data_IF_501248116940
#
_entry.id   IF_501248116940
#
_cell.length_a   1.000
_cell.length_b   1.000
_cell.length_c   1.000
_cell.angle_alpha   90.00
_cell.angle_beta   90.00
_cell.angle_gamma   90.00
#
_symmetry.space_group_name_H-M   'P 1'
#
loop_
_entity.id
_entity.type
_entity.pdbx_description
1 polymer ?
#
# COMPACT_ATOMS: atom_id res chain seq x y z
N UNK A 1 4.84 -21.76 15.19
CA UNK A 1 3.97 -22.50 15.11
C UNK A 1 4.41 -23.97 14.73
N UNK A 2 4.00 -25.37 15.82
CA UNK A 2 4.69 -26.41 14.93
C UNK A 2 4.33 -26.58 13.67
N UNK A 3 5.18 -27.18 13.04
CA UNK A 3 5.38 -27.29 11.92
C UNK A 3 4.53 -28.64 11.66
N UNK A 4 3.82 -29.94 12.29
CA UNK A 4 2.88 -30.50 12.30
C UNK A 4 1.73 -30.28 12.77
N UNK A 5 1.27 -29.17 13.40
CA UNK A 5 0.05 -28.51 13.43
C UNK A 5 -0.17 -27.74 12.36
N UNK A 6 0.91 -26.81 11.44
CA UNK A 6 0.53 -26.73 10.32
C UNK A 6 -0.13 -27.67 9.19
N UNK A 7 0.85 -28.72 9.01
CA UNK A 7 0.51 -30.03 8.44
C UNK A 7 -1.02 -30.91 8.21
N UNK A 8 -1.43 -30.67 9.56
CA UNK A 8 -2.80 -31.49 10.05
C UNK A 8 -3.83 -30.06 9.60
N UNK A 9 -3.32 -29.41 9.85
CA UNK A 9 -4.50 -28.01 9.49
C UNK A 9 -5.08 -28.39 7.84
N UNK A 10 -3.44 -27.99 6.88
CA UNK A 10 -3.24 -28.19 5.72
C UNK A 10 -4.09 -29.50 5.09
N UNK A 11 -3.75 -30.80 5.54
CA UNK A 11 -4.79 -31.82 5.29
C UNK A 11 -5.90 -31.91 5.73
N UNK A 12 -6.74 -31.21 6.57
CA UNK A 12 -7.92 -31.06 7.05
C UNK A 12 -8.84 -30.04 6.98
N UNK A 13 -8.32 -28.82 6.86
CA UNK A 13 -9.02 -27.84 6.21
C UNK A 13 -10.11 -27.70 4.93
N UNK A 14 -10.67 -27.57 4.81
CA UNK A 14 -11.38 -27.22 3.29
C UNK A 14 -11.65 -25.80 2.83
N UNK A 15 -11.89 -25.71 1.64
CA UNK A 15 -11.70 -24.07 1.03
C UNK A 15 -12.55 -23.07 1.65
N UNK A 16 -12.60 -22.23 1.45
CA UNK A 16 -13.51 -21.35 2.43
C UNK A 16 -14.46 -20.98 1.23
N UNK A 17 -15.41 -20.50 1.62
CA UNK A 17 -16.76 -20.73 0.26
C UNK A 17 -16.24 -18.88 -0.14
N UNK A 18 -16.80 -18.45 -1.08
CA UNK A 18 -16.75 -17.09 -1.74
C UNK A 18 -18.27 -16.66 -1.85
N UNK A 19 -18.11 -15.11 -1.22
CA UNK A 19 -16.86 -14.50 -0.09
C UNK A 19 -16.61 -15.48 0.77
N UNK A 20 -15.53 -15.18 1.52
CA UNK A 20 -15.26 -15.67 2.30
C UNK A 20 -16.18 -15.42 4.03
N UNK A 21 -16.46 -15.87 4.95
CA UNK A 21 -16.75 -15.57 6.50
C UNK A 21 -16.11 -14.56 6.30
N UNK A 22 -17.19 -14.06 7.43
CA UNK A 22 -16.81 -12.41 8.26
C UNK A 22 -15.65 -12.79 9.17
N UNK A 23 -15.48 -13.83 9.86
CA UNK A 23 -15.05 -14.40 10.68
C UNK A 23 -13.15 -14.80 10.04
N UNK A 24 -13.55 -15.52 8.93
CA UNK A 24 -12.29 -15.77 8.26
C UNK A 24 -11.79 -14.62 7.81
N UNK A 25 -12.08 -13.31 7.43
CA UNK A 25 -11.49 -12.15 6.94
C UNK A 25 -11.21 -11.41 7.89
N UNK A 26 -11.47 -11.55 9.31
CA UNK A 26 -10.91 -10.90 10.58
C UNK A 26 -10.09 -11.41 10.92
N UNK A 27 -10.21 -12.92 10.82
CA UNK A 27 -8.72 -13.23 11.55
C UNK A 27 -7.25 -13.31 10.69
N UNK A 28 -7.91 -13.30 8.88
CA UNK A 28 -6.68 -12.64 7.81
C UNK A 28 -6.29 -11.11 8.78
N UNK A 29 -7.04 -10.21 9.04
CA UNK A 29 -6.74 -8.40 9.30
C UNK A 29 -5.84 -8.78 10.55
N UNK A 30 -6.46 -9.71 11.56
CA UNK A 30 -5.87 -10.29 12.55
C UNK A 30 -4.41 -10.56 12.91
N UNK A 31 -4.05 -11.87 11.90
CA UNK A 31 -3.09 -12.04 11.48
C UNK A 31 -2.00 -11.00 10.96
N UNK A 32 -2.39 -10.22 10.08
CA UNK A 32 -1.85 -9.18 9.54
C UNK A 32 -1.29 -8.10 9.91
N UNK A 33 -1.96 -7.95 11.23
CA UNK A 33 -2.20 -6.59 12.89
C UNK A 33 -1.43 -6.95 13.39
N UNK A 34 -0.95 -8.43 13.50
CA UNK A 34 0.03 -8.91 14.62
C UNK A 34 1.31 -8.65 14.95
N UNK A 35 2.18 -7.51 13.75
CA UNK A 35 3.15 -7.59 13.53
C UNK A 35 4.13 -8.27 13.44
N UNK A 36 5.58 -8.29 13.86
CA UNK A 36 6.37 -9.07 13.32
C UNK A 36 5.97 -10.81 13.34
N UNK A 37 5.32 -11.43 14.49
CA UNK A 37 4.89 -12.76 14.65
C UNK A 37 4.30 -13.15 13.55
N UNK A 38 3.60 -12.04 12.68
CA UNK A 38 3.12 -12.39 10.92
C UNK A 38 3.44 -13.28 9.87
N UNK A 39 5.35 -12.66 10.49
CA UNK A 39 5.96 -13.25 9.33
C UNK A 39 5.87 -14.72 9.41
N UNK A 40 6.87 -15.45 11.27
CA UNK A 40 6.47 -16.74 11.27
C UNK A 40 5.53 -17.29 10.80
N UNK A 41 4.17 -17.27 11.07
CA UNK A 41 2.79 -17.70 10.93
C UNK A 41 2.87 -17.56 9.22
N UNK A 42 3.07 -16.83 8.40
CA UNK A 42 2.70 -16.58 7.29
C UNK A 42 3.56 -17.85 6.57
N UNK A 43 4.99 -18.01 6.72
CA UNK A 43 5.99 -18.64 6.19
C UNK A 43 5.79 -19.79 6.70
N UNK A 44 5.54 -19.91 7.80
CA UNK A 44 4.69 -21.97 7.92
C UNK A 44 3.43 -22.43 7.11
N UNK A 45 2.68 -21.24 6.97
CA UNK A 45 1.41 -21.77 6.31
C UNK A 45 1.56 -21.87 4.67
N UNK A 46 2.77 -21.29 4.40
CA UNK A 46 3.08 -20.84 2.79
C UNK A 46 3.70 -22.34 2.55
N UNK A 47 4.77 -22.60 3.45
CA UNK A 47 5.53 -23.64 3.28
C UNK A 47 4.84 -24.89 2.92
N UNK A 48 3.51 -25.29 3.32
CA UNK A 48 2.64 -26.12 3.40
C UNK A 48 1.49 -25.71 2.51
N UNK A 49 1.52 -24.75 1.42
CA UNK A 49 0.42 -24.26 1.03
C UNK A 49 -0.77 -24.17 1.37
N UNK A 50 -0.91 -23.35 2.64
CA UNK A 50 -2.37 -23.17 2.54
C UNK A 50 -2.70 -21.45 2.17
N UNK A 51 -1.24 -20.90 2.18
CA UNK A 51 -1.61 -18.96 1.45
C UNK A 51 -2.12 -19.11 0.08
N UNK A 52 -1.17 -20.10 -0.60
CA UNK A 52 -1.69 -20.26 -2.07
C UNK A 52 -2.71 -20.72 -2.44
N UNK A 53 -3.39 -21.57 -1.42
CA UNK A 53 -4.95 -22.61 -1.39
C UNK A 53 -6.17 -21.03 -0.93
N UNK A 54 -5.83 -20.23 -0.15
CA UNK A 54 -6.20 -19.20 -0.05
C UNK A 54 -6.53 -17.92 -0.68
N UNK A 55 -5.15 -17.58 -1.33
CA UNK A 55 -5.17 -16.78 -2.02
C UNK A 55 -4.43 -17.05 -3.47
N UNK A 56 -5.11 -17.65 -4.48
CA UNK A 56 -4.22 -18.25 -5.66
C UNK A 56 -3.52 -17.53 -6.38
N UNK A 57 -3.70 -16.23 -6.10
CA UNK A 57 -3.05 -15.11 -7.22
C UNK A 57 -1.16 -14.98 -6.45
N UNK A 58 -1.10 -15.13 -5.25
CA UNK A 58 0.17 -15.60 -4.46
C UNK A 58 0.82 -16.40 -4.91
N UNK A 59 0.68 -17.50 -5.97
CA UNK A 59 1.31 -18.08 -6.43
C UNK A 59 2.83 -17.66 -7.55
N UNK A 60 1.88 -16.65 -8.17
CA UNK A 60 2.61 -15.33 -9.08
C UNK A 60 3.91 -14.63 -8.32
N UNK A 61 3.71 -14.56 -6.90
CA UNK A 61 4.78 -13.94 -6.48
C UNK A 61 5.75 -14.26 -5.61
N UNK A 62 4.95 -15.50 -5.10
CA UNK A 62 6.08 -16.86 -3.73
C UNK A 62 7.06 -16.79 -4.96
N UNK A 63 8.31 -16.25 -3.66
CA UNK A 63 9.56 -16.54 -4.23
C UNK A 63 10.07 -15.78 -5.11
N UNK A 64 9.31 -14.87 -5.85
CA UNK A 64 9.92 -14.24 -7.53
C UNK A 64 10.69 -12.87 -6.82
N UNK A 65 12.12 -12.56 -7.59
CA UNK A 65 12.95 -11.82 -7.09
C UNK A 65 12.48 -10.62 -7.51
N UNK A 66 13.07 -9.66 -6.55
CA UNK A 66 12.27 -7.69 -7.32
C UNK A 66 13.73 -7.61 -8.16
N UNK A 67 13.42 -6.61 -9.27
CA UNK A 67 14.46 -6.41 -9.78
C UNK A 67 15.23 -5.35 -10.08
N UNK A 68 14.83 -4.44 -8.10
CA UNK A 68 15.63 -2.91 -7.71
C UNK A 68 16.60 -3.57 -7.11
N UNK A 69 17.23 -2.95 -6.78
CA UNK A 69 18.84 -3.38 -5.87
C UNK A 69 18.31 -2.84 -4.81
N UNK A 70 17.21 -1.94 -4.50
CA UNK A 70 16.73 -1.32 -3.02
C UNK A 70 16.22 -2.46 -2.12
N UNK A 71 15.29 -3.43 -2.76
CA UNK A 71 14.90 -4.51 -2.10
C UNK A 71 15.60 -5.46 -1.54
N UNK A 72 14.88 -5.78 -0.45
CA UNK A 72 15.89 -6.49 0.42
C UNK A 72 15.50 -7.80 0.58
N UNK A 73 14.25 -8.21 0.05
CA UNK A 73 13.50 -9.39 -0.36
C UNK A 73 12.97 -9.96 -1.51
N UNK A 74 12.31 -11.19 -1.80
CA UNK A 74 11.88 -11.49 -2.58
C UNK A 74 10.12 -10.86 -2.70
N UNK A 75 9.58 -10.82 -3.83
CA UNK A 75 8.11 -10.14 -3.81
C UNK A 75 7.41 -10.62 -2.40
N UNK A 76 6.92 -11.65 -2.62
CA UNK A 76 6.15 -12.72 -1.41
C UNK A 76 6.54 -11.83 0.07
N UNK A 77 7.74 -12.01 0.26
CA UNK A 77 8.21 -11.44 1.68
C UNK A 77 8.52 -9.93 2.11
N UNK A 78 8.57 -9.26 0.46
CA UNK A 78 8.14 -8.26 0.77
C UNK A 78 6.94 -7.58 1.39
N UNK A 79 6.08 -8.10 0.46
CA UNK A 79 4.11 -8.03 0.74
C UNK A 79 3.98 -8.02 2.57
N UNK A 80 4.57 -9.17 2.95
CA UNK A 80 4.73 -9.59 4.18
C UNK A 80 5.30 -8.40 5.14
N UNK A 81 6.19 -8.25 5.23
CA UNK A 81 7.03 -7.32 5.47
C UNK A 81 6.46 -5.64 5.74
N UNK A 82 5.58 -5.19 4.06
CA UNK A 82 4.73 -4.41 3.86
C UNK A 82 3.42 -4.19 5.41
N UNK A 83 3.30 -5.33 5.06
CA UNK A 83 2.02 -5.59 6.31
C UNK A 83 2.16 -4.98 7.60
N UNK A 84 3.62 -5.77 7.98
CA UNK A 84 4.18 -5.87 9.18
C UNK A 84 4.21 -4.61 9.09
N UNK A 85 5.19 -3.35 8.46
CA UNK A 85 4.88 -2.07 8.97
C UNK A 85 3.92 -1.44 8.94
N UNK A 86 2.84 -1.90 7.90
CA UNK A 86 1.50 -1.20 8.36
C UNK A 86 0.86 -1.38 9.24
N UNK A 87 0.93 -2.60 9.81
CA UNK A 87 0.48 -2.85 11.55
C UNK A 87 0.68 -1.94 12.44
N UNK A 88 2.36 -1.21 12.55
CA UNK A 88 2.01 -0.44 13.25
C UNK A 88 1.76 1.40 12.94
N UNK A 89 0.62 1.18 11.64
CA UNK A 89 0.54 2.64 11.83
C UNK A 89 -1.18 2.56 11.91
N UNK A 90 -1.93 1.16 11.60
CA UNK A 90 -3.20 1.22 12.17
C UNK A 90 -4.01 1.89 12.70
N UNK A 91 -3.22 2.93 14.29
CA UNK A 91 -3.87 3.93 14.54
C UNK A 91 -3.79 5.14 14.46
N UNK A 92 -3.52 5.43 13.02
CA UNK A 92 -3.22 6.83 12.07
C UNK A 92 -4.37 6.73 10.73
N UNK A 93 -5.22 5.72 11.08
CA UNK A 93 -6.17 5.35 9.58
C UNK A 93 -7.79 5.08 10.23
N UNK A 94 -8.30 5.55 9.69
CA UNK A 94 -9.62 5.44 9.71
C UNK A 94 -10.15 3.88 9.90
N UNK A 95 -9.92 3.29 8.60
CA UNK A 95 -9.87 1.96 8.15
C UNK A 95 -8.72 1.04 8.19
N UNK A 96 -8.06 0.28 9.38
CA UNK A 96 -6.90 -0.44 9.22
C UNK A 96 -7.39 -1.74 8.77
N UNK A 97 -7.87 -2.75 8.69
CA UNK A 97 -8.13 -3.86 8.01
C UNK A 97 -8.03 -3.49 6.58
N UNK A 98 -8.43 -2.28 5.93
CA UNK A 98 -8.36 -2.28 3.81
C UNK A 98 -6.86 -1.59 4.14
N UNK A 99 -6.00 -0.78 4.91
CA UNK A 99 -4.26 -0.83 4.87
C UNK A 99 -4.18 -1.80 4.94
N UNK A 100 -4.08 -2.76 5.69
CA UNK A 100 -3.10 -4.72 5.97
C UNK A 100 -3.39 -5.13 4.66
N UNK A 101 -4.46 -5.24 4.36
CA UNK A 101 -4.98 -5.56 2.83
C UNK A 101 -4.13 -5.34 2.11
N UNK A 102 -4.45 -4.30 1.66
CA UNK A 102 -3.94 -3.20 0.69
C UNK A 102 -2.27 -3.40 0.65
N UNK A 103 -1.52 -3.34 1.94
CA UNK A 103 -0.26 -3.84 1.85
C UNK A 103 0.31 -5.21 1.61
N UNK A 104 -0.79 -6.01 2.07
CA UNK A 104 -0.51 -7.19 1.32
C UNK A 104 -0.76 -7.76 0.19
N UNK A 105 -1.45 -6.54 -0.76
CA UNK A 105 -1.89 -6.55 -1.77
C UNK A 105 -1.13 -5.84 -2.97
N UNK A 106 -0.46 -4.99 -2.54
CA UNK A 106 0.21 -3.50 -3.57
C UNK A 106 1.01 -3.95 -4.59
N UNK A 107 1.43 -4.65 -4.21
CA UNK A 107 2.53 -5.29 -5.30
C UNK A 107 2.40 -6.77 -6.01
N UNK A 108 0.87 -7.02 -5.58
CA UNK A 108 0.43 -8.59 -6.41
C UNK A 108 0.49 -8.50 -7.73
N UNK A 109 0.09 -7.62 -8.77
CA UNK A 109 0.56 -7.32 -10.28
C UNK A 109 2.16 -7.83 -10.11
N UNK A 110 3.23 -7.35 -9.62
CA UNK A 110 4.62 -7.91 -10.43
C UNK A 110 4.45 -9.34 -11.06
N UNK A 111 3.89 -10.35 -10.31
CA UNK A 111 3.76 -11.42 -11.22
C UNK A 111 2.78 -11.82 -12.65
N UNK A 112 2.75 -10.58 -13.08
CA UNK A 112 1.91 -10.50 -14.27
C UNK A 112 2.66 -9.78 -15.17
N UNK A 113 2.22 -9.38 -16.62
CA UNK A 113 3.43 -8.80 -17.62
C UNK A 113 2.82 -7.25 -17.50
N UNK A 114 3.66 -6.25 -18.02
CA UNK A 114 3.23 -5.26 -17.96
C UNK A 114 3.01 -4.17 -16.75
N UNK A 115 2.25 -3.23 -16.41
CA UNK A 115 1.99 -2.55 -15.49
C UNK A 115 1.71 -2.92 -14.21
N UNK A 116 2.33 -3.04 -13.26
CA UNK A 116 2.17 -4.10 -12.11
C UNK A 116 1.16 -3.35 -11.39
N UNK A 117 0.79 -1.69 -11.25
CA UNK A 117 -0.27 -1.73 -10.79
C UNK A 117 -1.40 -1.16 -11.00
N UNK A 118 -1.37 -1.51 -12.37
CA UNK A 118 -2.69 -1.91 -13.22
C UNK A 118 -2.64 -3.42 -13.12
N UNK A 119 -2.15 -3.92 -13.08
CA UNK A 119 -2.59 -5.74 -13.42
C UNK A 119 -3.16 -5.88 -11.70
N UNK A 120 -1.87 -5.16 -10.64
CA UNK A 120 -2.23 -5.08 -9.30
C UNK A 120 -4.28 -5.12 -9.15
N UNK A 121 -4.27 -3.84 -9.09
CA UNK A 121 -5.80 -3.09 -9.12
C UNK A 121 -6.91 -4.36 -9.82
N UNK A 122 -6.78 -5.00 -10.96
CA UNK A 122 -7.38 -5.67 -11.19
C UNK A 122 -7.42 -6.94 -10.20
N UNK A 123 -6.46 -7.84 -9.75
CA UNK A 123 -6.08 -8.49 -8.64
C UNK A 123 -6.99 -8.13 -7.59
N UNK A 124 -6.55 -7.08 -6.90
CA UNK A 124 -7.10 -6.32 -5.69
C UNK A 124 -8.48 -6.44 -5.69
N UNK A 125 -9.05 -6.22 -6.82
CA UNK A 125 -10.22 -6.50 -6.42
C UNK A 125 -11.03 -7.36 -6.35
N UNK A 126 -10.51 -8.50 -7.03
CA UNK A 126 -11.21 -9.85 -7.26
C UNK A 126 -10.84 -10.62 -6.03
N UNK A 127 -9.90 -10.33 -5.22
CA UNK A 127 -8.90 -11.12 -4.05
C UNK A 127 -9.71 -10.70 -2.72
N UNK A 128 -9.97 -8.57 -3.17
CA UNK A 128 -11.11 -8.45 -1.89
C UNK A 128 -12.36 -8.72 -1.98
N UNK A 129 -12.62 -8.67 -3.27
CA UNK A 129 -14.30 -8.88 -3.05
C UNK A 129 -14.73 -10.74 -2.33
N UNK A 130 -13.44 -11.69 -2.77
CA UNK A 130 -13.24 -12.60 -1.99
C UNK A 130 -13.14 -13.10 -0.92
N UNK A 131 -12.57 -12.28 -0.34
CA UNK A 131 -12.02 -12.05 0.82
C UNK A 131 -13.46 -11.47 1.35
N UNK A 132 -14.28 -11.19 0.77
CA UNK A 132 -15.93 -10.70 1.23
C UNK A 132 -15.87 -9.43 2.15
N UNK A 133 -14.95 -8.51 1.41
CA UNK A 133 -15.31 -6.94 1.54
C UNK A 133 -16.09 -6.80 0.50
N UNK A 134 -17.24 -5.18 1.22
CA UNK A 134 -18.06 -4.58 0.28
C UNK A 134 -17.76 -3.91 -0.63
N UNK A 135 -18.46 -3.83 -1.76
CA UNK A 135 -18.32 -2.86 -2.68
C UNK A 135 -17.04 -2.08 -2.75
N UNK A 136 -17.62 -1.09 -1.51
CA UNK A 136 -16.87 0.29 -1.64
C UNK A 136 -15.75 0.16 -1.02
N UNK A 137 -15.32 -0.68 -0.28
CA UNK A 137 -14.40 -1.37 0.34
C UNK A 137 -13.71 -2.04 -0.77
N UNK A 138 -13.60 -2.58 -1.63
CA UNK A 138 -12.95 -3.08 -2.62
C UNK A 138 -12.61 -2.30 -3.73
N UNK A 139 -13.38 -1.21 -3.67
CA UNK A 139 -12.72 0.02 -4.63
C UNK A 139 -11.61 0.64 -4.14
N UNK A 140 -11.96 0.95 -2.95
CA UNK A 140 -10.63 1.88 -1.81
C UNK A 140 -9.69 1.00 -1.79
N UNK A 141 -9.64 -0.85 -1.81
CA UNK A 141 -8.39 -1.11 -1.78
C UNK A 141 -7.85 -1.80 -3.22
N UNK A 142 -8.94 -1.97 -4.20
CA UNK A 142 -8.08 -1.51 -5.80
C UNK A 142 -7.45 -0.34 -6.12
N UNK A 143 -8.04 0.97 -5.66
CA UNK A 143 -7.42 2.53 -6.13
C UNK A 143 -6.01 2.44 -5.28
N UNK A 144 -6.11 2.11 -3.95
CA UNK A 144 -4.73 1.86 -2.84
C UNK A 144 -3.63 1.19 -4.00
N UNK A 145 -4.08 0.30 -4.27
CA UNK A 145 -3.29 -1.08 -5.02
C UNK A 145 -3.04 -0.49 -6.37
N UNK A 146 -3.77 0.35 -7.09
CA UNK A 146 -3.15 0.88 -8.71
C UNK A 146 -2.68 2.58 -8.22
N UNK A 147 -2.47 2.78 -7.05
CA UNK A 147 -1.94 4.23 -6.59
C UNK A 147 -0.75 3.49 -6.01
N UNK A 148 0.07 3.27 -5.62
CA UNK A 148 0.62 2.79 -3.77
C UNK A 148 2.02 3.62 -4.57
N UNK A 149 2.29 3.94 -5.60
CA UNK A 149 3.63 4.56 -6.46
C UNK A 149 3.60 6.10 -6.06
N UNK A 150 2.15 6.41 -6.28
CA UNK A 150 1.39 7.55 -6.43
C UNK A 150 1.93 8.98 -5.97
N UNK A 151 2.38 8.66 -4.34
CA UNK A 151 2.57 9.61 -3.52
C UNK A 151 4.20 10.07 -3.46
N UNK A 152 4.68 8.85 -3.30
CA UNK A 152 6.20 8.94 -3.87
C UNK A 152 6.96 9.49 -4.90
N UNK A 153 6.20 8.97 -6.34
CA UNK A 153 6.75 9.39 -7.30
C UNK A 153 6.64 10.88 -7.88
N UNK A 154 4.88 11.28 -7.24
CA UNK A 154 4.52 12.76 -7.24
C UNK A 154 5.56 13.94 -6.72
N UNK A 155 5.73 13.20 -5.37
CA UNK A 155 6.22 13.88 -4.47
C UNK A 155 7.86 14.71 -5.06
N UNK A 156 8.13 13.34 -5.45
CA UNK A 156 9.93 13.32 -5.89
C UNK A 156 10.38 13.75 -6.86
N UNK A 157 9.57 13.89 -8.15
CA UNK A 157 9.85 14.02 -9.22
C UNK A 157 8.84 15.29 -10.45
N UNK A 158 8.05 15.51 -9.11
CA UNK A 158 6.99 16.70 -9.56
C UNK A 158 7.20 18.12 -8.89
N UNK A 159 6.75 19.12 -9.77
CA UNK A 159 6.17 20.63 -8.86
C UNK A 159 5.15 20.56 -8.00
N UNK A 160 5.13 20.32 -6.75
CA UNK A 160 4.49 20.62 -5.70
C UNK A 160 3.59 21.83 -5.86
N UNK A 161 4.13 22.86 -6.14
CA UNK A 161 3.91 24.49 -6.43
C UNK A 161 2.63 24.57 -7.21
N UNK A 162 2.77 23.44 -8.55
CA UNK A 162 1.66 23.30 -9.68
C UNK A 162 0.38 23.20 -9.02
N UNK A 163 -0.61 23.53 -9.22
CA UNK A 163 -1.55 23.14 -8.76
C UNK A 163 -2.45 21.92 -9.50
N UNK A 164 -2.03 22.03 -11.19
CA UNK A 164 -2.67 20.75 -11.85
C UNK A 164 -1.91 20.09 -11.39
N UNK A 165 -0.46 19.50 -10.38
CA UNK A 165 -0.26 18.27 -9.65
C UNK A 165 -0.94 17.90 -8.91
N UNK A 166 -1.07 18.89 -7.73
CA UNK A 166 -1.81 18.64 -6.75
C UNK A 166 -3.50 17.74 -7.22
N UNK A 167 -3.98 18.44 -7.63
CA UNK A 167 -5.29 18.45 -8.25
C UNK A 167 -5.28 16.79 -8.97
N UNK A 168 -4.44 16.63 -9.95
CA UNK A 168 -4.15 14.82 -10.54
C UNK A 168 -4.05 14.36 -9.14
N UNK A 169 -3.20 14.23 -8.26
CA UNK A 169 -3.55 13.55 -7.30
C UNK A 169 -4.75 13.40 -6.49
N UNK A 170 -5.77 14.32 -5.95
CA UNK A 170 -7.01 14.55 -5.63
C UNK A 170 -7.77 14.06 -6.33
N UNK A 171 -7.92 13.90 -7.81
CA UNK A 171 -9.05 13.09 -8.49
C UNK A 171 -8.28 11.84 -8.81
N UNK A 172 -7.14 11.51 -8.46
CA UNK A 172 -6.75 9.67 -8.51
C UNK A 172 -7.42 9.06 -6.90
N UNK A 173 -7.26 9.88 -5.82
CA UNK A 173 -7.42 9.04 -4.50
C UNK A 173 -9.03 9.24 -4.38
N UNK A 174 -9.95 10.53 -5.02
CA UNK A 174 -11.30 11.06 -4.65
C UNK A 174 -11.91 11.46 -3.29
N UNK A 175 -11.30 10.90 -2.10
CA UNK A 175 -12.03 10.94 -1.12
C UNK A 175 -10.39 11.28 0.25
N UNK A 176 -10.74 11.91 0.87
CA UNK A 176 -9.37 12.02 1.99
C UNK A 176 -9.02 10.72 3.02
N UNK A 177 -10.65 9.95 3.00
CA UNK A 177 -9.98 8.51 4.07
C UNK A 177 -9.00 8.01 2.82
N UNK A 178 -9.10 7.83 1.85
CA UNK A 178 -8.46 6.82 0.67
C UNK A 178 -6.94 7.80 0.52
N UNK A 179 -6.85 9.00 0.61
CA UNK A 179 -5.61 9.23 0.75
C UNK A 179 -4.82 9.76 2.30
N UNK A 180 -5.46 9.28 3.43
CA UNK A 180 -4.62 9.04 4.37
C UNK A 180 -4.75 7.57 4.71
N UNK A 181 -5.08 6.70 3.59
CA UNK A 181 -4.77 5.09 3.48
C UNK A 181 -3.38 4.74 2.41
N UNK A 182 -3.42 5.64 1.32
CA UNK A 182 -2.33 5.46 0.97
C UNK A 182 -0.89 6.14 1.22
N UNK A 183 -1.38 7.27 1.63
CA UNK A 183 -0.04 7.62 2.51
C UNK A 183 0.12 6.47 3.71
N UNK A 184 -0.03 6.27 4.32
CA UNK A 184 0.48 5.37 5.36
C UNK A 184 0.66 3.85 4.48
N UNK A 185 0.55 3.32 3.42
CA UNK A 185 0.97 2.55 2.68
C UNK A 185 1.96 2.70 2.04
N UNK A 186 2.36 4.09 1.71
CA UNK A 186 3.38 4.44 1.03
C UNK A 186 4.64 4.56 2.31
N UNK A 187 4.13 5.03 3.40
CA UNK A 187 5.16 5.03 4.22
C UNK A 187 5.48 3.36 4.83
N UNK A 188 4.99 2.60 4.32
CA UNK A 188 4.92 1.16 5.10
C UNK A 188 5.67 0.44 3.91
N UNK A 189 5.42 0.65 2.57
CA UNK A 189 6.05 0.04 1.72
C UNK A 189 7.80 0.48 1.27
N UNK A 190 7.97 1.81 1.78
CA UNK A 190 9.18 2.22 1.52
C UNK A 190 10.19 1.98 2.67
N UNK A 191 9.38 1.84 4.03
CA UNK A 191 10.34 1.48 5.34
C UNK A 191 10.69 -0.20 5.27
N UNK A 192 9.76 -1.62 4.68
CA UNK A 192 9.89 -2.36 3.90
C UNK A 192 11.04 -2.91 2.54
N UNK A 193 10.96 -1.87 2.07
CA UNK A 193 11.79 -1.59 1.29
C UNK A 193 13.08 -1.71 1.33
N UNK A 194 13.61 -0.87 2.72
CA UNK A 194 14.97 -0.73 3.24
C UNK A 194 15.19 0.68 3.68
N UNK A 195 16.01 0.61 4.40
CA UNK A 195 16.19 2.07 5.32
C UNK A 195 16.47 3.02 3.97
N UNK A 196 17.14 2.99 3.12
CA UNK A 196 17.68 3.79 2.05
C UNK A 196 16.23 4.06 1.23
N UNK A 197 14.77 3.81 1.41
CA UNK A 197 13.61 3.79 0.80
C UNK A 197 12.94 5.01 1.53
N UNK A 198 12.87 5.06 2.97
CA UNK A 198 12.36 6.20 3.60
C UNK A 198 13.54 6.84 3.95
N UNK A 199 13.59 8.22 3.61
CA UNK A 199 14.26 9.09 4.51
C UNK A 199 13.46 10.28 5.22
N UNK A 200 13.79 11.06 6.15
CA UNK A 200 13.37 11.98 6.71
C UNK A 200 12.90 13.01 5.51
N UNK A 201 13.78 13.07 4.57
CA UNK A 201 13.21 14.25 3.56
C UNK A 201 12.33 13.60 2.48
N UNK A 202 12.25 12.44 2.24
CA UNK A 202 10.99 11.25 1.73
C UNK A 202 9.50 12.08 2.42
N UNK A 203 10.07 11.66 3.71
CA UNK A 203 9.05 11.55 4.45
C UNK A 203 8.56 13.19 4.91
N UNK A 204 9.38 14.39 4.58
CA UNK A 204 8.37 15.74 4.48
C UNK A 204 7.62 15.66 3.03
N UNK A 205 8.44 15.28 1.71
CA UNK A 205 7.46 15.83 0.41
C UNK A 205 6.34 15.33 0.47
N UNK A 206 6.90 13.96 0.49
CA UNK A 206 5.06 12.79 0.95
C UNK A 206 4.06 13.75 1.84
N UNK A 207 4.31 14.10 3.06
CA UNK A 207 3.39 14.96 3.84
C UNK A 207 3.16 16.09 3.24
N UNK A 208 3.93 17.22 2.70
CA UNK A 208 3.65 17.84 2.09
C UNK A 208 2.91 18.06 0.93
N UNK A 209 2.76 17.00 0.17
CA UNK A 209 2.14 16.60 -0.90
C UNK A 209 0.61 16.11 -0.50
N UNK A 210 0.34 15.68 1.30
CA UNK A 210 -0.54 14.79 1.14
C UNK A 210 -1.50 15.70 1.91
N UNK A 211 -0.88 17.17 2.88
CA UNK A 211 -1.41 17.76 3.16
C UNK A 211 -1.96 19.16 1.99
N UNK A 212 -1.27 19.42 0.85
CA UNK A 212 -2.06 20.07 -0.17
C UNK A 212 -3.28 19.24 -0.75
N UNK A 213 -3.32 18.23 -1.07
CA UNK A 213 -4.13 17.27 -1.58
C UNK A 213 -5.69 17.22 -0.77
N UNK A 214 -5.17 17.38 0.52
CA UNK A 214 -6.29 16.79 1.84
C UNK A 214 -7.01 18.78 1.34
N UNK A 215 -6.26 19.89 1.51
CA UNK A 215 -6.71 21.02 1.29
C UNK A 215 -8.04 20.75 0.02
N UNK A 216 -7.17 20.40 -0.69
CA UNK A 216 -8.49 20.92 -2.45
C UNK A 216 -9.20 19.43 -1.95
N UNK A 217 -9.28 18.26 -1.30
CA UNK A 217 -10.33 17.24 -1.06
C UNK A 217 -11.54 18.15 0.22
N UNK A 218 -11.20 18.81 0.40
CA UNK A 218 -11.71 19.49 1.71
C UNK A 218 -12.57 20.84 1.31
N UNK A 219 -11.83 21.15 -0.49
CA UNK A 219 -12.80 22.63 -1.25
C UNK A 219 -11.61 23.41 -1.05
N UNK A 220 -11.18 23.79 -0.09
CA UNK A 220 -9.78 25.03 -0.69
C UNK A 220 -9.38 24.74 -2.08
N UNK A 221 -9.26 26.60 -2.93
CA UNK A 221 -8.60 26.46 -3.77
C UNK A 221 -6.95 25.98 -3.60
N UNK A 222 -6.96 25.42 -4.85
CA UNK A 222 -4.92 25.00 -4.16
C UNK A 222 -4.14 26.08 -4.06
N UNK A 223 -3.03 26.19 -3.49
CA UNK A 223 -2.19 27.65 -2.78
C UNK A 223 -1.97 27.72 -3.84
N UNK A 224 -2.18 29.30 -4.14
CA UNK A 224 -1.31 29.81 -5.75
C UNK A 224 0.20 29.71 -4.96
N UNK A 225 1.00 29.90 -6.02
CA UNK A 225 2.52 29.67 -5.61
C UNK A 225 3.00 31.30 -4.83
N UNK A 226 3.71 30.92 -3.61
CA UNK A 226 3.67 31.99 -3.13
C UNK A 226 4.96 32.87 -4.06
N UNK A 227 4.58 34.42 -4.17
CA UNK A 227 5.59 35.08 -4.93
C UNK A 227 6.81 34.79 -4.16
N UNK A 228 8.04 34.22 -4.21
CA UNK A 228 9.02 34.57 -3.81
C UNK A 228 9.25 35.96 -4.16
N UNK A 229 9.34 36.70 -2.99
CA UNK A 229 9.64 38.04 -2.56
C UNK A 229 11.07 38.21 -3.20
N UNK A 230 11.12 39.34 -4.50
CA UNK A 230 12.47 39.21 -5.24
C UNK A 230 13.77 39.43 -4.42
N UNK A 231 14.67 38.26 -4.38
CA UNK A 231 15.68 38.52 -3.73
C UNK A 231 16.46 39.99 -4.08
N UNK A 232 17.00 40.26 -2.47
CA UNK A 232 18.23 41.54 -2.67
C UNK A 232 18.96 41.44 -4.19
N UNK A 233 18.49 40.31 -4.59
CA UNK A 233 20.11 40.62 -5.52
C UNK A 233 19.31 40.66 -7.15
N UNK A 234 17.62 40.16 -7.18
CA UNK A 234 17.08 40.79 -8.39
C UNK A 234 16.73 42.14 -8.29
N UNK A 235 16.50 42.54 -7.02
CA UNK A 235 16.11 44.08 -6.66
C UNK A 235 17.30 45.04 -7.50
N UNK A 236 18.66 44.67 -7.27
CA UNK A 236 20.03 45.37 -7.86
C UNK A 236 20.12 45.42 -9.33
N UNK A 237 19.43 44.36 -10.31
CA UNK A 237 19.27 44.11 -11.49
C UNK A 237 18.47 44.91 -12.20
N UNK A 238 17.69 45.40 -11.17
CA UNK A 238 16.24 45.98 -12.21
C UNK A 238 16.50 47.80 -12.05
N UNK A 239 17.90 47.87 -11.19
CA UNK A 239 17.99 49.44 -11.90
C UNK A 239 19.19 49.57 -12.80
#
# INVERSE_FOLDING_TARGET
LSLYAVRRLAATTRPLPAPWPAEAREQLVTLLGSGRPAVDVWEALEAEGLISRLLPDWERVRCRPQRNAVHLWTVDRHLIETAVRASALTRRVHRPDLLLVAALLHDIGKGWPGDHSVAGEVIARDVAARIGFDAHDVEVIATLVRHHLLLVETATRRDLDDPATVRAVADAVTTPGTLELLHALTEADALATGPAAWSAWRAFLVTDLVHRVSAVLAGAPPAAPEEAAPTAEQERLAV
#
